data_IF_788392959421
#
_entry.id   IF_788392959421
#
_cell.length_a   1.000
_cell.length_b   1.000
_cell.length_c   1.000
_cell.angle_alpha   90.00
_cell.angle_beta   90.00
_cell.angle_gamma   90.00
#
_symmetry.space_group_name_H-M   'P 1'
#
loop_
_entity.id
_entity.type
_entity.pdbx_description
1 polymer ?
#
# COMPACT_ATOMS: atom_id res chain seq x y z
N UNK A 1 -25.73 7.20 14.46
CA UNK A 1 -24.98 8.42 14.29
C UNK A 1 -26.15 9.42 14.21
N UNK A 2 -26.50 9.65 12.60
CA UNK A 2 -27.73 10.17 12.20
C UNK A 2 -28.65 11.37 12.94
N UNK A 3 -29.57 9.55 13.37
CA UNK A 3 -30.71 10.25 14.62
C UNK A 3 -30.29 11.03 15.75
N UNK A 4 -29.22 10.52 16.08
CA UNK A 4 -28.73 11.39 17.47
C UNK A 4 -28.38 12.66 17.35
N UNK A 5 -27.27 13.32 15.77
CA UNK A 5 -27.34 14.39 15.43
C UNK A 5 -28.69 15.36 15.32
N UNK A 6 -29.81 14.59 14.87
CA UNK A 6 -30.94 15.14 14.59
C UNK A 6 -31.41 15.75 15.64
N UNK A 7 -31.57 14.83 16.60
CA UNK A 7 -32.34 14.83 18.18
C UNK A 7 -31.22 16.23 18.85
N UNK A 8 -29.90 15.89 18.79
CA UNK A 8 -29.33 17.38 19.06
C UNK A 8 -29.09 18.74 18.08
N UNK A 9 -29.84 18.51 16.94
CA UNK A 9 -29.79 19.86 16.03
C UNK A 9 -30.16 21.04 16.89
N UNK A 10 -31.14 21.21 17.28
CA UNK A 10 -31.49 22.66 18.10
C UNK A 10 -30.54 23.23 18.88
N UNK A 11 -29.70 22.31 19.56
CA UNK A 11 -29.22 22.89 20.79
C UNK A 11 -27.79 22.64 20.26
N UNK A 12 -27.12 23.23 18.64
CA UNK A 12 -26.10 22.89 18.16
C UNK A 12 -25.90 24.49 17.32
N UNK A 13 -25.70 25.49 17.98
CA UNK A 13 -26.48 26.78 17.11
C UNK A 13 -24.87 26.91 16.04
N UNK A 14 -23.83 25.87 15.59
CA UNK A 14 -23.37 26.15 14.60
C UNK A 14 -23.30 24.89 13.71
N UNK A 15 -23.96 23.50 13.52
CA UNK A 15 -24.42 22.39 13.16
C UNK A 15 -24.16 22.98 11.74
N UNK A 16 -24.91 23.52 11.17
CA UNK A 16 -25.15 23.88 9.92
C UNK A 16 -23.67 24.02 9.32
N UNK A 17 -22.84 24.89 9.90
CA UNK A 17 -21.66 25.60 9.36
C UNK A 17 -20.66 24.58 9.68
N UNK A 18 -20.91 23.66 10.94
CA UNK A 18 -19.51 22.71 10.75
C UNK A 18 -19.77 21.73 9.88
N UNK A 19 -20.87 21.38 9.30
CA UNK A 19 -21.29 20.24 8.44
C UNK A 19 -21.04 20.84 6.69
N UNK A 20 -21.39 22.09 6.44
CA UNK A 20 -20.94 23.42 5.44
C UNK A 20 -19.49 23.36 5.40
N UNK A 21 -18.57 23.48 6.53
CA UNK A 21 -16.97 23.51 6.73
C UNK A 21 -16.16 22.05 6.25
N UNK A 22 -16.88 21.05 7.30
CA UNK A 22 -16.61 19.63 6.91
C UNK A 22 -16.83 19.06 5.15
N UNK A 23 -18.28 19.56 4.70
CA UNK A 23 -18.29 19.27 3.21
C UNK A 23 -17.11 20.04 2.25
N UNK A 24 -17.15 21.10 2.16
CA UNK A 24 -16.30 21.92 1.98
C UNK A 24 -14.75 22.06 1.71
N UNK A 25 -14.59 21.12 2.78
CA UNK A 25 -13.18 20.66 2.92
C UNK A 25 -12.83 19.44 2.53
N UNK A 26 -13.91 18.26 2.58
CA UNK A 26 -14.02 16.85 1.25
C UNK A 26 -14.34 17.44 0.24
N UNK A 27 -14.88 18.38 -0.37
CA UNK A 27 -15.25 18.59 -1.70
C UNK A 27 -13.86 18.90 -2.44
N UNK A 28 -12.78 19.52 -1.86
CA UNK A 28 -11.43 19.65 -2.33
C UNK A 28 -10.95 18.48 -2.33
N UNK A 29 -10.62 17.51 -1.54
CA UNK A 29 -10.27 16.27 -2.03
C UNK A 29 -11.13 15.28 -2.78
N UNK A 30 -12.26 15.26 -2.81
CA UNK A 30 -12.99 14.83 -4.04
C UNK A 30 -12.76 15.14 -5.64
N UNK A 31 -12.36 16.53 -5.33
CA UNK A 31 -11.77 16.95 -6.82
C UNK A 31 -10.35 16.23 -7.33
N UNK A 32 -9.83 15.91 -6.42
CA UNK A 32 -9.08 15.05 -6.77
C UNK A 32 -9.05 13.49 -7.26
N UNK A 33 -10.13 13.02 -6.69
CA UNK A 33 -10.33 11.76 -7.23
C UNK A 33 -11.22 11.87 -8.70
N UNK A 34 -12.16 13.01 -8.67
CA UNK A 34 -12.74 12.73 -10.18
C UNK A 34 -12.37 12.93 -11.46
N UNK A 35 -10.57 13.47 -11.75
CA UNK A 35 -9.99 13.13 -12.77
C UNK A 35 -9.78 11.80 -12.98
N UNK A 36 -9.49 10.87 -12.41
CA UNK A 36 -9.29 9.68 -12.35
C UNK A 36 -10.89 8.88 -13.01
N UNK A 37 -11.76 9.23 -12.71
CA UNK A 37 -13.28 8.57 -13.29
C UNK A 37 -14.11 8.73 -14.14
N UNK A 38 -13.11 10.20 -14.86
CA UNK A 38 -14.10 10.71 -16.39
C UNK A 38 -13.34 9.86 -17.25
N UNK A 39 -14.19 10.00 -18.21
CA UNK A 39 -14.38 9.50 -19.63
C UNK A 39 -12.82 10.02 -20.41
N UNK A 40 -11.64 9.03 -20.45
CA UNK A 40 -10.36 9.26 -21.21
C UNK A 40 -9.45 9.98 -19.26
N UNK A 41 -9.73 9.60 -18.60
CA UNK A 41 -9.53 9.51 -16.58
C UNK A 41 -7.96 8.44 -16.57
N UNK A 42 -7.72 8.50 -16.09
CA UNK A 42 -6.73 7.92 -15.76
C UNK A 42 -7.19 5.95 -15.22
N UNK A 43 -8.06 5.99 -15.14
CA UNK A 43 -8.60 4.39 -14.93
C UNK A 43 -9.94 4.42 -16.42
N UNK A 44 -9.81 5.04 -16.75
CA UNK A 44 -10.87 4.58 -18.24
C UNK A 44 -9.40 4.15 -19.03
N UNK A 45 -8.68 5.43 -18.78
CA UNK A 45 -7.09 4.77 -20.35
C UNK A 45 -6.63 4.17 -19.83
N UNK A 46 -6.76 3.33 -18.69
CA UNK A 46 -6.37 2.12 -18.30
C UNK A 46 -6.42 0.44 -19.46
N UNK A 47 -5.43 0.25 -20.44
CA UNK A 47 -6.06 -0.70 -21.06
C UNK A 47 -6.18 -1.77 -19.90
N UNK A 48 -7.26 -2.49 -20.74
CA UNK A 48 -8.01 -3.94 -19.82
C UNK A 48 -6.96 -5.11 -19.16
N UNK A 49 -5.55 -4.94 -19.62
CA UNK A 49 -4.34 -5.67 -19.34
C UNK A 49 -3.58 -5.16 -18.27
N UNK A 50 -3.69 -3.43 -17.83
CA UNK A 50 -2.72 -2.96 -16.74
C UNK A 50 -3.29 -2.14 -16.37
N UNK A 51 -5.03 -2.72 -16.08
CA UNK A 51 -5.17 -2.47 -14.48
C UNK A 51 -4.74 -3.48 -13.28
N UNK A 52 -3.38 -2.55 -12.82
CA UNK A 52 -2.97 -2.92 -11.91
C UNK A 52 -3.82 -2.79 -10.54
N UNK A 53 -4.81 -4.22 -10.52
CA UNK A 53 -5.57 -4.18 -9.38
C UNK A 53 -5.20 -4.17 -7.96
N UNK A 54 -4.56 -2.66 -7.53
CA UNK A 54 -3.90 -2.83 -6.61
C UNK A 54 -3.86 -1.99 -5.10
N UNK A 55 -5.33 -1.85 -4.86
CA UNK A 55 -5.92 -2.33 -3.70
C UNK A 55 -5.20 -3.47 -3.27
N UNK A 56 -5.32 -3.64 -1.69
CA UNK A 56 -5.05 -4.83 -0.94
C UNK A 56 -6.75 -6.18 -1.17
N UNK A 57 -7.73 -5.49 -1.73
CA UNK A 57 -8.27 -6.03 -2.44
C UNK A 57 -8.34 -6.74 -3.97
N UNK A 58 -7.68 -5.65 -4.59
CA UNK A 58 -7.70 -5.98 -5.95
C UNK A 58 -6.65 -7.46 -6.54
N UNK A 59 -5.50 -7.25 -4.65
CA UNK A 59 -4.42 -8.07 -5.12
C UNK A 59 -5.60 -9.82 -4.87
N UNK A 60 -6.46 -9.42 -4.46
CA UNK A 60 -7.22 -11.01 -4.48
C UNK A 60 -7.49 -11.74 -5.82
N UNK A 61 -6.94 -13.02 -5.69
CA UNK A 61 -7.09 -13.22 -7.11
C UNK A 61 -8.71 -13.76 -7.48
N UNK A 62 -9.08 -13.40 -8.99
CA UNK A 62 -10.87 -13.37 -8.88
C UNK A 62 -11.14 -14.81 -8.27
N UNK A 63 -10.64 -16.17 -8.38
CA UNK A 63 -10.92 -17.19 -8.00
C UNK A 63 -10.50 -17.46 -6.31
N UNK A 64 -10.76 -15.84 -5.82
CA UNK A 64 -10.67 -16.40 -4.00
C UNK A 64 -11.96 -15.67 -4.26
N UNK A 65 -12.20 -14.40 -4.89
CA UNK A 65 -13.10 -13.35 -4.47
C UNK A 65 -14.48 -14.12 -4.97
N UNK A 66 -14.78 -15.22 -6.14
CA UNK A 66 -16.09 -15.91 -6.46
C UNK A 66 -16.35 -16.53 -5.24
N UNK A 67 -15.37 -17.09 -4.09
CA UNK A 67 -15.40 -17.95 -3.27
C UNK A 67 -15.63 -17.25 -1.73
N UNK A 68 -15.64 -15.60 -2.03
CA UNK A 68 -15.96 -14.98 -0.39
C UNK A 68 -17.01 -14.49 -0.94
N UNK A 69 -17.68 -14.74 0.48
CA UNK A 69 -19.24 -14.36 0.53
C UNK A 69 -19.22 -13.04 0.69
N UNK A 70 -19.17 -11.90 -0.34
CA UNK A 70 -18.97 -10.43 -0.19
C UNK A 70 -20.13 -9.79 -0.78
N UNK A 71 -20.90 -8.92 -0.05
CA UNK A 71 -22.24 -8.15 -1.24
C UNK A 71 -21.42 -7.20 -1.88
N UNK A 72 -22.17 -6.86 -3.16
CA UNK A 72 -22.46 -6.00 -4.63
C UNK A 72 -22.56 -4.41 -3.53
N UNK A 73 -22.72 -4.51 -2.68
CA UNK A 73 -23.03 -2.91 -2.04
C UNK A 73 -21.66 -1.92 -1.66
N UNK A 74 -21.44 -1.09 -2.18
CA UNK A 74 -20.37 -0.58 -1.67
C UNK A 74 -20.02 -0.84 0.03
N UNK A 75 -20.90 -0.12 0.57
CA UNK A 75 -21.01 0.10 1.86
C UNK A 75 -21.21 -0.80 2.56
N UNK A 76 -21.77 -2.21 2.56
CA UNK A 76 -21.77 -3.26 3.05
C UNK A 76 -20.19 -4.19 2.65
N UNK A 77 -19.82 -3.83 1.81
CA UNK A 77 -18.69 -4.31 1.27
C UNK A 77 -16.95 -4.50 1.91
N UNK A 78 -16.96 -3.05 2.61
CA UNK A 78 -16.02 -2.42 3.73
C UNK A 78 -15.84 -3.81 4.63
N UNK A 79 -17.16 -3.87 5.27
CA UNK A 79 -16.56 -4.65 7.07
C UNK A 79 -16.29 -5.98 6.80
N UNK A 80 -17.03 -7.01 5.82
CA UNK A 80 -16.83 -8.28 4.78
C UNK A 80 -14.73 -8.15 4.50
N UNK A 81 -14.27 -7.53 3.82
CA UNK A 81 -13.32 -7.84 3.16
C UNK A 81 -12.22 -7.08 4.22
N UNK A 82 -12.36 -6.10 5.25
CA UNK A 82 -11.61 -6.05 6.14
C UNK A 82 -11.50 -7.04 7.35
N UNK A 83 -12.90 -7.76 7.37
CA UNK A 83 -12.97 -8.59 8.21
C UNK A 83 -12.20 -9.86 7.55
N UNK A 84 -12.22 -10.02 6.21
CA UNK A 84 -11.88 -10.93 6.00
C UNK A 84 -9.48 -10.83 5.72
N UNK A 85 -9.70 -9.60 5.24
CA UNK A 85 -8.33 -9.24 5.85
C UNK A 85 -7.29 -9.64 7.25
N UNK A 86 -8.17 -9.03 8.41
CA UNK A 86 -8.06 -9.69 9.54
C UNK A 86 -7.77 -11.20 9.67
N UNK A 87 -8.68 -11.89 9.45
CA UNK A 87 -8.66 -12.96 9.16
C UNK A 87 -7.24 -13.79 8.57
N UNK A 88 -7.34 -13.58 6.87
CA UNK A 88 -6.20 -13.93 6.41
C UNK A 88 -4.81 -13.76 7.27
N UNK A 89 -5.06 -12.38 7.99
CA UNK A 89 -3.76 -11.91 8.76
C UNK A 89 -3.68 -12.79 10.22
N UNK A 90 -4.43 -13.76 10.69
CA UNK A 90 -3.91 -13.72 11.82
C UNK A 90 -4.30 -15.92 11.56
N UNK A 91 -4.55 -15.90 10.54
CA UNK A 91 -5.12 -17.67 9.87
C UNK A 91 -4.39 -17.80 8.67
N UNK A 92 -3.31 -18.00 8.49
CA UNK A 92 -2.75 -17.67 7.13
C UNK A 92 -2.81 -19.00 6.47
N UNK A 93 -2.82 -19.85 7.24
CA UNK A 93 -3.42 -21.51 6.49
C UNK A 93 -5.01 -21.76 6.27
N UNK A 94 -5.37 -20.33 6.35
CA UNK A 94 -7.28 -20.64 6.25
C UNK A 94 -7.77 -20.17 4.69
N UNK A 95 -8.00 -21.12 4.08
CA UNK A 95 -8.68 -20.57 2.46
C UNK A 95 -9.96 -20.00 2.71
N UNK A 96 -10.06 -19.26 1.60
CA UNK A 96 -11.20 -18.24 1.29
C UNK A 96 -12.50 -18.96 1.61
N UNK A 97 -12.72 -20.42 1.64
CA UNK A 97 -14.33 -20.75 1.28
C UNK A 97 -14.68 -21.58 3.13
N UNK A 98 -13.35 -21.30 3.62
CA UNK A 98 -13.55 -21.22 5.67
C UNK A 98 -14.05 -20.28 5.73
N UNK A 99 -13.25 -19.05 5.68
CA UNK A 99 -13.72 -17.79 5.73
C UNK A 99 -15.35 -17.49 5.94
N UNK A 100 -15.40 -17.96 4.43
CA UNK A 100 -16.74 -17.47 3.86
C UNK A 100 -17.95 -18.60 4.67
N UNK A 101 -17.78 -19.56 5.13
CA UNK A 101 -18.25 -20.59 5.76
C UNK A 101 -18.84 -20.23 7.64
N UNK A 102 -17.26 -19.20 7.95
CA UNK A 102 -17.48 -19.01 9.56
C UNK A 102 -18.61 -17.53 9.37
N UNK A 103 -18.12 -16.71 8.25
CA UNK A 103 -19.14 -15.81 8.20
C UNK A 103 -20.64 -16.15 8.19
N UNK A 104 -20.98 -16.74 7.16
CA UNK A 104 -22.13 -17.53 7.32
C UNK A 104 -22.70 -18.05 8.82
N UNK A 105 -21.81 -19.05 9.60
CA UNK A 105 -21.93 -19.51 10.45
C UNK A 105 -22.98 -18.04 11.27
N UNK A 106 -21.26 -17.19 11.42
CA UNK A 106 -22.18 -16.07 12.73
C UNK A 106 -23.41 -15.18 11.96
N UNK A 107 -23.11 -14.85 10.73
CA UNK A 107 -24.54 -14.50 10.37
C UNK A 107 -25.40 -15.14 10.28
N UNK A 108 -25.73 -16.15 10.00
CA UNK A 108 -26.85 -17.10 10.24
C UNK A 108 -27.71 -17.52 11.96
N UNK A 109 -26.26 -17.46 12.75
CA UNK A 109 -26.40 -17.79 13.84
C UNK A 109 -26.61 -19.65 13.91
N UNK A 110 -25.26 -20.00 13.46
CA UNK A 110 -25.64 -21.53 12.95
C UNK A 110 -25.81 -22.25 14.61
N UNK A 111 -24.79 -21.29 15.31
CA UNK A 111 -24.53 -21.97 16.77
C UNK A 111 -25.75 -22.52 17.05
N UNK A 112 -26.45 -21.26 17.63
CA UNK A 112 -27.88 -21.09 18.23
C UNK A 112 -28.76 -22.88 17.77
N UNK A 113 -28.85 -22.57 15.66
CA UNK A 113 -29.43 -24.07 15.94
C UNK A 113 -29.08 -24.82 15.75
N UNK A 114 -27.54 -25.47 16.11
CA UNK A 114 -26.86 -26.14 16.33
C UNK A 114 -27.13 -27.32 17.81
N UNK A 115 -26.76 -26.09 18.52
CA UNK A 115 -27.02 -26.39 19.70
C UNK A 115 -28.36 -27.22 20.25
N UNK A 116 -29.35 -26.75 19.08
CA UNK A 116 -30.59 -26.61 19.66
C UNK A 116 -31.26 -28.25 18.86
N UNK A 117 -30.51 -28.43 17.96
CA UNK A 117 -31.52 -29.43 16.92
C UNK A 117 -30.25 -30.57 16.39
N UNK A 118 -29.10 -30.55 16.35
CA UNK A 118 -27.85 -31.10 16.30
C UNK A 118 -27.62 -32.24 17.41
N UNK A 119 -27.72 -33.37 16.86
CA UNK A 119 -27.12 -34.68 17.91
C UNK A 119 -26.10 -34.96 17.46
N UNK A 120 -24.89 -35.87 18.50
CA UNK A 120 -23.74 -36.21 18.84
C UNK A 120 -24.05 -37.00 17.19
N UNK A 121 -24.87 -37.93 16.79
CA UNK A 121 -24.94 -38.84 15.60
C UNK A 121 -24.62 -37.66 14.57
N UNK A 122 -25.63 -36.76 14.33
CA UNK A 122 -25.26 -35.57 12.97
C UNK A 122 -23.89 -35.29 13.42
N UNK A 123 -23.24 -34.58 14.77
CA UNK A 123 -22.27 -34.01 14.42
C UNK A 123 -21.03 -35.37 14.14
N UNK A 124 -21.16 -36.29 14.35
CA UNK A 124 -20.06 -37.36 13.79
C UNK A 124 -20.58 -38.27 12.02
N UNK A 125 -21.65 -37.94 11.83
CA UNK A 125 -22.16 -37.72 10.18
C UNK A 125 -20.92 -36.47 9.58
N UNK A 126 -21.39 -35.68 9.74
CA UNK A 126 -20.29 -34.29 9.50
C UNK A 126 -19.37 -34.49 9.56
N UNK A 127 -18.61 -34.44 10.29
CA UNK A 127 -16.86 -34.90 10.40
C UNK A 127 -16.46 -35.88 9.76
N UNK A 128 -17.81 -37.08 9.39
CA UNK A 128 -16.96 -37.77 8.52
C UNK A 128 -17.21 -37.46 6.94
N UNK A 129 -18.16 -36.49 6.54
CA UNK A 129 -18.26 -35.68 5.26
C UNK A 129 -17.21 -34.89 5.26
N UNK A 130 -17.00 -34.08 6.27
CA UNK A 130 -15.33 -32.87 6.21
C UNK A 130 -14.24 -34.28 5.53
N UNK A 131 -14.09 -34.89 6.49
CA UNK A 131 -13.02 -35.68 6.13
C UNK A 131 -12.83 -36.54 4.65
N UNK A 132 -13.98 -36.22 4.13
CA UNK A 132 -14.01 -37.47 2.82
C UNK A 132 -14.00 -35.69 1.64
N UNK A 133 -13.95 -34.85 2.47
CA UNK A 133 -13.88 -33.43 1.35
C UNK A 133 -12.73 -32.91 1.61
N UNK A 134 -12.20 -33.04 2.41
CA UNK A 134 -10.46 -32.50 2.96
C UNK A 134 -9.47 -34.02 2.36
N UNK A 135 -10.36 -35.04 1.95
CA UNK A 135 -9.63 -36.11 1.43
C UNK A 135 -9.06 -35.81 -0.56
N UNK A 136 -10.29 -34.78 -0.53
CA UNK A 136 -10.05 -34.28 -2.49
C UNK A 136 -8.92 -33.66 -2.35
N UNK A 137 -8.02 -33.12 -1.53
CA UNK A 137 -6.94 -32.21 -1.60
C UNK A 137 -6.73 -30.87 -1.99
N UNK A 138 -8.22 -30.37 -1.94
CA UNK A 138 -8.22 -28.87 -2.49
C UNK A 138 -7.54 -28.02 -2.24
N UNK A 139 -7.58 -28.14 -0.59
CA UNK A 139 -6.91 -27.05 0.54
C UNK A 139 -5.16 -27.67 0.47
N UNK A 140 -5.04 -28.37 0.09
CA UNK A 140 -3.58 -28.53 0.01
C UNK A 140 -2.99 -28.25 -1.15
N UNK A 141 -3.80 -28.00 -2.32
CA UNK A 141 -3.55 -27.36 -3.55
C UNK A 141 -3.71 -26.28 -3.27
N UNK A 142 -4.75 -25.21 -3.05
CA UNK A 142 -4.72 -23.97 -2.46
C UNK A 142 -3.41 -23.74 -2.07
N UNK A 143 -2.69 -24.37 -0.53
CA UNK A 143 -1.78 -23.71 -0.17
C UNK A 143 -0.90 -24.44 -0.91
N UNK A 144 -0.44 -25.06 -1.68
CA UNK A 144 0.71 -24.95 -2.67
C UNK A 144 0.70 -24.19 -3.23
N UNK A 145 -0.29 -23.35 -4.03
CA UNK A 145 -0.52 -22.28 -5.06
C UNK A 145 0.27 -21.02 -4.02
N UNK A 146 -0.59 -20.61 -3.10
CA UNK A 146 -0.01 -19.72 -1.87
C UNK A 146 1.37 -19.59 -2.02
N UNK A 147 1.90 -20.99 -1.36
CA UNK A 147 3.28 -20.89 -1.18
C UNK A 147 4.45 -20.57 -2.35
N UNK A 148 4.09 -20.68 -3.22
CA UNK A 148 4.65 -20.88 -4.37
C UNK A 148 4.65 -19.35 -4.87
N UNK A 149 3.13 -18.60 -5.08
CA UNK A 149 3.34 -17.25 -5.70
C UNK A 149 4.29 -16.32 -4.35
N UNK A 150 4.19 -17.00 -2.84
CA UNK A 150 4.49 -15.68 -2.18
C UNK A 150 5.94 -16.26 -2.21
N UNK A 151 6.85 -17.15 -2.33
CA UNK A 151 8.32 -17.64 -2.94
C UNK A 151 8.13 -16.69 -3.86
N UNK A 152 8.04 -16.92 -5.24
CA UNK A 152 7.74 -15.85 -6.65
C UNK A 152 8.30 -14.45 -5.99
N UNK A 153 7.06 -13.98 -5.65
CA UNK A 153 7.28 -12.49 -4.56
C UNK A 153 8.54 -12.38 -4.01
N UNK A 154 9.00 -12.95 -2.97
CA UNK A 154 9.71 -12.81 -2.10
C UNK A 154 11.18 -12.97 -2.86
N UNK A 155 11.23 -13.88 -4.21
CA UNK A 155 12.64 -13.87 -4.60
C UNK A 155 12.38 -12.55 -6.09
N UNK A 156 11.64 -11.91 -6.16
CA UNK A 156 11.74 -10.64 -7.11
C UNK A 156 12.21 -9.35 -6.15
N UNK A 157 11.37 -9.73 -4.94
CA UNK A 157 11.54 -8.60 -3.73
C UNK A 157 13.49 -8.46 -3.50
N UNK A 158 14.39 -9.63 -3.26
CA UNK A 158 15.11 -9.90 -2.94
C UNK A 158 16.10 -9.78 -3.95
N UNK A 159 15.45 -9.81 -5.24
CA UNK A 159 15.95 -9.05 -6.36
C UNK A 159 16.19 -7.60 -6.65
N UNK A 160 14.99 -7.33 -6.44
CA UNK A 160 14.91 -5.92 -6.30
C UNK A 160 15.65 -5.25 -5.10
N UNK A 161 15.81 -5.70 -4.16
CA UNK A 161 16.78 -5.20 -2.82
C UNK A 161 18.05 -5.52 -3.42
N UNK A 162 18.91 -6.33 -3.88
CA UNK A 162 20.25 -6.80 -4.27
C UNK A 162 20.69 -5.51 -5.19
N UNK A 163 20.31 -5.88 -6.77
CA UNK A 163 20.00 -4.48 -7.30
C UNK A 163 20.29 -2.90 -6.90
N UNK A 164 19.33 -2.76 -5.77
CA UNK A 164 19.29 -1.39 -5.44
C UNK A 164 20.43 -1.41 -4.38
N UNK A 165 20.90 -2.24 -3.46
CA UNK A 165 21.95 -2.13 -2.58
C UNK A 165 23.25 -1.96 -3.67
N UNK A 166 23.64 -2.66 -4.57
CA UNK A 166 24.68 -2.55 -5.99
C UNK A 166 24.46 -1.58 -6.33
N UNK A 167 23.70 -1.00 -6.71
CA UNK A 167 23.80 0.65 -7.33
C UNK A 167 23.99 1.23 -6.43
N UNK A 168 23.56 1.24 -4.90
CA UNK A 168 24.01 2.20 -3.99
C UNK A 168 25.54 2.47 -3.57
N UNK A 169 26.02 1.14 -3.50
CA UNK A 169 27.36 0.67 -3.21
C UNK A 169 28.19 1.36 -4.50
N UNK A 170 27.93 1.23 -5.61
CA UNK A 170 28.76 1.77 -6.70
C UNK A 170 29.06 3.09 -6.75
N UNK A 171 27.24 3.94 -6.51
CA UNK A 171 27.27 5.09 -6.38
C UNK A 171 28.01 6.10 -5.56
N UNK A 172 27.75 4.82 -4.49
CA UNK A 172 28.98 5.62 -3.40
C UNK A 172 30.73 5.46 -3.17
N UNK A 173 30.84 4.49 -4.23
CA UNK A 173 32.22 4.16 -4.39
C UNK A 173 32.46 5.29 -5.78
N UNK A 174 31.92 5.35 -6.76
CA UNK A 174 31.86 6.71 -7.84
C UNK A 174 31.77 7.98 -7.02
N UNK A 175 31.65 8.53 -5.89
CA UNK A 175 31.43 9.55 -5.22
C UNK A 175 32.60 9.84 -4.27
N UNK A 176 33.17 8.79 -3.91
CA UNK A 176 34.50 8.68 -3.00
C UNK A 176 35.47 9.12 -4.28
N UNK A 177 35.60 8.57 -5.51
CA UNK A 177 36.42 8.74 -6.11
C UNK A 177 36.50 10.39 -6.86
N UNK A 178 35.50 10.33 -7.07
CA UNK A 178 35.29 12.03 -7.59
C UNK A 178 36.32 12.88 -6.37
N UNK A 179 36.10 12.40 -5.03
CA UNK A 179 36.72 13.58 -4.56
C UNK A 179 35.91 14.91 -4.09
N UNK A 180 35.99 15.72 -3.32
CA UNK A 180 35.83 17.01 -2.93
C UNK A 180 36.92 18.04 -3.88
N UNK A 181 36.16 18.54 -4.94
CA UNK A 181 36.70 19.97 -5.82
C UNK A 181 37.01 20.99 -4.89
N UNK A 182 38.07 21.29 -4.64
CA UNK A 182 38.36 22.54 -3.83
C UNK A 182 38.38 23.83 -4.90
N UNK A 183 39.26 23.89 -5.81
CA UNK A 183 39.52 24.77 -6.63
C UNK A 183 37.97 25.58 -7.66
N UNK A 184 37.76 26.89 -6.39
CA UNK A 184 36.87 27.79 -7.04
C UNK A 184 36.56 28.02 -8.67
N UNK A 185 37.94 28.20 -8.90
CA UNK A 185 37.84 28.65 -10.63
C UNK A 185 37.02 27.86 -11.21
N UNK A 186 37.68 26.07 -10.78
CA UNK A 186 36.75 25.13 -11.50
C UNK A 186 35.75 24.77 -11.07
N UNK A 187 34.99 25.31 -9.80
CA UNK A 187 33.53 24.71 -9.96
C UNK A 187 32.66 25.99 -10.20
N UNK A 188 33.19 26.95 -10.62
CA UNK A 188 32.60 28.01 -11.46
C UNK A 188 32.32 27.52 -12.90
N UNK A 189 33.64 26.95 -13.48
CA UNK A 189 33.30 26.30 -14.81
C UNK A 189 32.67 24.92 -15.00
N UNK A 190 32.01 24.38 -13.96
CA UNK A 190 31.26 22.91 -14.10
C UNK A 190 29.91 23.04 -14.59
N UNK A 191 30.11 21.73 -15.34
CA UNK A 191 28.25 21.75 -15.67
C UNK A 191 27.62 21.04 -15.25
N UNK A 192 26.25 21.35 -15.73
CA UNK A 192 25.31 20.73 -14.19
C UNK A 192 25.25 19.36 -14.00
N UNK A 193 25.72 18.44 -14.63
CA UNK A 193 25.64 16.77 -14.18
C UNK A 193 27.17 16.84 -13.04
N UNK A 194 28.22 17.67 -13.27
CA UNK A 194 29.55 17.96 -12.78
C UNK A 194 29.03 18.49 -10.81
N UNK A 195 28.07 19.56 -11.17
CA UNK A 195 27.55 20.14 -9.97
C UNK A 195 27.02 19.41 -8.93
N UNK A 196 25.90 18.38 -9.42
CA UNK A 196 24.66 17.31 -9.15
C UNK A 196 26.24 16.37 -8.19
N UNK A 197 26.91 15.71 -9.12
CA UNK A 197 27.99 15.27 -8.75
C UNK A 197 28.93 15.82 -7.04
N UNK A 198 29.18 17.07 -7.40
CA UNK A 198 29.68 17.61 -5.98
C UNK A 198 28.71 17.79 -5.36
N UNK A 199 27.83 17.76 -5.54
CA UNK A 199 26.72 18.04 -4.56
C UNK A 199 26.06 17.39 -3.66
N UNK A 200 26.46 16.32 -4.28
CA UNK A 200 26.00 14.30 -3.52
C UNK A 200 27.13 14.02 -2.69
N UNK A 201 28.59 14.19 -2.74
CA UNK A 201 29.67 14.62 -2.61
C UNK A 201 29.91 15.01 -1.21
N UNK A 202 29.30 15.79 -0.98
CA UNK A 202 28.70 17.23 0.39
C UNK A 202 27.81 16.47 0.85
N UNK A 203 27.19 16.10 0.28
CA UNK A 203 25.87 15.06 1.49
C UNK A 203 26.27 13.83 1.58
N UNK A 204 26.84 13.23 0.99
CA UNK A 204 26.93 11.75 1.29
C UNK A 204 28.26 11.47 1.94
N UNK A 205 29.18 12.00 1.55
CA UNK A 205 30.81 11.91 1.77
C UNK A 205 30.77 12.72 2.77
N UNK A 206 31.07 13.83 2.84
CA UNK A 206 31.46 14.63 3.40
C UNK A 206 30.55 15.10 4.60
N UNK A 207 28.91 14.65 4.13
CA UNK A 207 27.86 15.07 5.52
C UNK A 207 27.63 16.43 5.62
N UNK A 208 27.83 17.52 4.92
CA UNK A 208 27.36 18.67 5.87
C UNK A 208 25.72 19.07 5.57
N UNK A 209 25.83 19.18 7.09
CA UNK A 209 24.27 19.39 7.30
C UNK A 209 23.47 20.48 7.12
N UNK A 210 23.83 21.40 6.37
CA UNK A 210 22.84 22.36 5.56
C UNK A 210 22.42 21.27 4.13
N UNK A 211 23.35 20.87 3.39
CA UNK A 211 22.75 20.39 1.98
C UNK A 211 22.08 18.84 2.53
N UNK A 212 22.72 18.04 3.41
CA UNK A 212 21.50 17.30 3.79
C UNK A 212 20.07 17.29 3.76
N UNK A 213 20.06 18.12 4.75
CA UNK A 213 18.56 19.17 4.46
C UNK A 213 17.94 19.38 3.37
N UNK A 214 18.62 19.75 2.30
CA UNK A 214 18.20 20.46 1.10
C UNK A 214 18.13 19.02 0.10
N UNK A 215 17.51 19.32 -1.08
CA UNK A 215 17.70 18.36 -1.89
C UNK A 215 17.54 18.98 -3.38
N UNK A 216 18.12 18.14 -4.21
CA UNK A 216 17.83 18.76 -5.52
C UNK A 216 17.13 19.44 -6.24
N UNK A 217 16.12 18.99 -5.55
CA UNK A 217 14.53 19.10 -6.18
C UNK A 217 14.07 21.13 -6.01
N UNK A 218 14.72 20.63 -4.89
CA UNK A 218 14.01 22.30 -4.29
C UNK A 218 15.54 23.33 -4.81
N UNK A 219 16.21 22.91 -5.29
CA UNK A 219 17.12 23.98 -6.11
C UNK A 219 17.56 23.47 -7.66
N UNK A 220 16.12 23.86 -8.59
CA UNK A 220 16.40 23.35 -9.63
C UNK A 220 17.24 24.05 -10.68
N UNK A 221 17.52 25.40 -10.61
CA UNK A 221 18.53 26.22 -11.20
C UNK A 221 19.91 25.82 -11.07
N UNK A 222 20.50 25.85 -12.22
CA UNK A 222 21.88 25.72 -12.27
C UNK A 222 22.61 26.66 -11.34
N UNK A 223 22.58 28.12 -11.08
CA UNK A 223 23.11 29.02 -9.70
C UNK A 223 22.70 28.45 -8.50
N UNK A 224 21.54 28.37 -8.06
CA UNK A 224 21.49 27.78 -7.20
C UNK A 224 22.38 26.83 -6.45
N UNK A 225 22.77 25.38 -7.62
CA UNK A 225 23.28 24.57 -7.33
C UNK A 225 24.77 25.08 -7.10
N UNK A 226 25.56 25.79 -8.11
CA UNK A 226 26.97 26.48 -7.89
C UNK A 226 26.80 26.84 -6.52
N UNK A 227 25.62 27.97 -5.93
CA UNK A 227 25.69 28.74 -4.76
C UNK A 227 26.18 27.50 -3.89
N UNK A 228 24.69 26.64 -3.20
CA UNK A 228 25.20 25.56 -2.57
C UNK A 228 26.35 25.02 -2.55
N UNK A 229 27.05 24.48 -3.79
CA UNK A 229 28.50 23.87 -3.64
C UNK A 229 29.19 24.70 -3.31
N UNK A 230 29.21 25.98 -3.70
CA UNK A 230 30.02 26.94 -3.00
C UNK A 230 30.29 27.37 -1.76
N UNK A 231 29.07 27.51 -1.39
CA UNK A 231 28.31 27.94 0.00
C UNK A 231 29.23 26.26 1.20
N UNK A 232 28.99 25.40 0.43
CA UNK A 232 29.29 23.86 1.52
C UNK A 232 30.98 23.56 1.27
N UNK A 233 31.60 24.43 -0.06
CA UNK A 233 33.14 24.49 0.10
C UNK A 233 33.62 25.45 0.94
N UNK A 234 32.92 26.79 1.18
CA UNK A 234 33.21 27.81 2.51
C UNK A 234 33.01 26.79 3.81
N UNK A 235 32.25 26.05 3.76
CA UNK A 235 32.13 25.50 5.55
C UNK A 235 32.84 24.08 5.71
N UNK A 236 33.75 23.70 4.50
CA UNK A 236 34.56 22.45 4.48
C UNK A 236 35.69 22.87 4.95
N UNK A 237 36.50 24.10 3.96
CA UNK A 237 37.27 24.85 4.98
C UNK A 237 37.51 25.63 5.93
#
# INVERSE_FOLDING_TARGET
>A
IFLAAQVLAPDLPDLSRMISAMFNGSAVTWVRFTPEFQIGGTIDSIPPDEFQIGGTIDSIPPEILAKLYVPSTNDHNEGPLGSARVHIRYHPNSNPASFSALERYRRNNTEAFADKYITVEDLLHVMREVRKEDANGENAAFRKAVVEELESKARVHREKVRVATEKKLEREANLRATGVERDRVKIKSMTVPQLKAQYDVYKLIVKDDIIRKTTLVSIPRRQDKLDAVLAALDRYE
#
